data_IF_444748198007
#
_entry.id   IF_444748198007
#
_cell.length_a   1.000
_cell.length_b   1.000
_cell.length_c   1.000
_cell.angle_alpha   90.00
_cell.angle_beta   90.00
_cell.angle_gamma   90.00
#
_symmetry.space_group_name_H-M   'P 1'
#
loop_
_entity.id
_entity.type
_entity.pdbx_description
1 polymer ?
#
# COMPACT_ATOMS: atom_id res chain seq x y z
N UNK A 1 22.75 5.05 15.32
CA UNK A 1 22.32 4.86 14.42
C UNK A 1 21.47 5.52 13.59
N UNK A 2 22.02 5.32 12.11
CA UNK A 2 21.59 6.72 11.35
C UNK A 2 20.72 5.59 10.45
N UNK A 3 19.71 6.18 10.31
CA UNK A 3 18.78 5.33 9.09
C UNK A 3 19.11 5.71 7.90
N UNK A 4 19.11 5.00 6.39
CA UNK A 4 19.26 5.67 5.82
C UNK A 4 18.43 5.06 4.61
N UNK A 5 17.91 6.00 3.52
CA UNK A 5 16.99 4.87 2.63
C UNK A 5 17.97 4.16 1.96
N UNK A 6 16.79 2.92 1.30
CA UNK A 6 17.19 1.67 0.93
C UNK A 6 17.14 2.23 -1.14
N UNK A 7 17.67 1.01 -1.52
CA UNK A 7 17.22 1.40 -3.09
C UNK A 7 16.10 1.12 -3.52
N UNK A 8 15.28 0.14 -2.83
CA UNK A 8 13.69 0.18 -2.62
C UNK A 8 12.64 1.31 -2.32
N UNK A 9 13.58 2.10 -1.46
CA UNK A 9 12.96 3.71 -0.94
C UNK A 9 13.21 4.22 -2.40
N UNK A 10 14.10 4.33 -3.32
CA UNK A 10 13.89 4.53 -4.78
C UNK A 10 12.91 4.36 -5.51
N UNK A 11 12.62 3.04 -5.81
CA UNK A 11 11.80 2.34 -6.47
C UNK A 11 10.30 2.70 -6.53
N UNK A 12 10.29 2.72 -4.99
CA UNK A 12 9.00 3.13 -4.24
C UNK A 12 8.54 4.84 -4.45
N UNK A 13 9.49 5.55 -4.60
CA UNK A 13 9.22 7.11 -4.94
C UNK A 13 9.25 7.45 -6.37
N UNK A 14 9.62 6.54 -6.99
CA UNK A 14 9.84 6.45 -8.13
C UNK A 14 8.75 5.74 -9.27
N UNK A 15 7.96 4.82 -8.37
CA UNK A 15 6.69 3.83 -8.95
C UNK A 15 5.40 4.68 -8.85
N UNK A 16 4.54 4.75 -9.84
CA UNK A 16 3.19 4.48 -10.29
C UNK A 16 2.08 3.63 -9.11
N UNK A 17 1.02 4.65 -8.48
CA UNK A 17 -0.29 3.82 -8.02
C UNK A 17 -0.03 2.34 -7.75
N UNK A 18 0.04 1.28 -9.61
CA UNK A 18 -0.25 0.14 -9.43
C UNK A 18 0.88 -0.28 -9.02
N UNK A 19 2.59 0.44 -9.23
CA UNK A 19 3.09 -0.94 -8.78
C UNK A 19 3.70 -0.35 -7.46
N UNK A 20 3.42 0.63 -7.10
CA UNK A 20 3.29 0.94 -5.32
C UNK A 20 2.36 -0.16 -4.96
N UNK A 21 0.98 -0.71 -5.19
CA UNK A 21 0.23 -1.46 -4.84
C UNK A 21 0.72 -3.31 -4.79
N UNK A 22 1.26 -3.54 -6.10
CA UNK A 22 1.91 -4.61 -6.41
C UNK A 22 3.14 -4.95 -5.40
N UNK A 23 4.53 -3.73 -4.87
CA UNK A 23 5.51 -3.63 -4.15
C UNK A 23 4.69 -3.79 -2.57
N UNK A 24 3.52 -2.99 -2.45
CA UNK A 24 2.96 -3.72 -1.22
C UNK A 24 2.78 -5.30 -0.90
N UNK A 25 1.64 -5.80 -1.48
CA UNK A 25 1.44 -7.02 -1.84
C UNK A 25 2.93 -7.88 -1.84
N UNK A 26 3.73 -7.50 -2.81
CA UNK A 26 4.69 -8.47 -2.56
C UNK A 26 5.54 -8.47 -1.02
N UNK A 27 5.60 -7.28 -0.58
CA UNK A 27 6.16 -7.31 0.63
C UNK A 27 5.69 -7.13 2.28
N UNK A 28 3.89 -7.48 1.84
CA UNK A 28 3.53 -7.71 2.90
C UNK A 28 2.88 -9.44 2.79
N UNK A 29 3.40 -9.91 1.60
CA UNK A 29 3.17 -11.42 1.52
C UNK A 29 4.15 -12.13 2.16
N UNK A 30 5.89 -11.85 1.46
CA UNK A 30 6.86 -11.87 2.23
C UNK A 30 7.21 -11.32 3.58
N UNK A 31 6.45 -10.99 4.19
CA UNK A 31 6.76 -10.52 5.13
C UNK A 31 7.15 -11.44 6.84
N UNK A 32 7.67 -11.66 7.47
CA UNK A 32 7.88 -12.23 8.88
C UNK A 32 6.80 -11.66 9.50
N UNK A 33 6.90 -10.44 10.05
CA UNK A 33 6.28 -9.65 10.71
C UNK A 33 5.07 -9.40 11.08
N UNK A 34 4.61 -9.47 12.26
CA UNK A 34 2.98 -9.49 12.70
C UNK A 34 2.57 -8.04 12.54
N UNK A 35 0.92 -7.67 13.10
CA UNK A 35 1.11 -6.28 13.32
C UNK A 35 1.34 -5.36 14.44
N UNK A 36 2.22 -6.07 15.51
CA UNK A 36 3.10 -5.20 16.23
C UNK A 36 4.02 -4.82 15.86
N UNK A 37 4.82 -5.63 14.80
CA UNK A 37 5.83 -5.27 14.29
C UNK A 37 6.83 -4.38 14.86
N UNK A 38 7.48 -4.03 15.99
CA UNK A 38 8.62 -3.23 16.28
C UNK A 38 9.76 -3.56 17.10
N UNK A 39 10.19 -5.12 17.25
CA UNK A 39 11.06 -6.03 17.76
C UNK A 39 10.98 -7.33 17.09
N UNK A 40 12.44 -7.93 17.11
CA UNK A 40 12.10 -9.04 16.72
C UNK A 40 11.23 -10.78 17.17
N UNK A 41 10.88 -10.17 18.29
CA UNK A 41 9.68 -10.77 19.24
C UNK A 41 8.57 -10.98 18.57
N UNK A 42 8.67 -9.84 17.63
CA UNK A 42 7.00 -9.55 16.84
C UNK A 42 7.27 -10.21 15.49
N UNK A 43 8.42 -11.42 15.24
CA UNK A 43 8.50 -12.02 13.59
C UNK A 43 7.36 -13.37 13.83
N UNK A 44 7.08 -13.96 12.96
CA UNK A 44 6.70 -15.34 12.60
C UNK A 44 6.93 -15.88 11.12
N UNK A 45 8.20 -16.60 11.43
CA UNK A 45 8.54 -16.97 9.74
C UNK A 45 7.29 -17.85 8.99
N UNK A 46 6.36 -18.21 9.79
CA UNK A 46 5.38 -19.05 9.28
C UNK A 46 4.36 -18.07 8.56
N UNK A 47 4.51 -16.53 8.59
CA UNK A 47 3.14 -15.73 8.74
C UNK A 47 3.28 -15.65 7.07
N UNK A 48 4.57 -15.79 6.23
CA UNK A 48 4.48 -15.60 4.33
C UNK A 48 4.08 -16.74 4.08
N UNK A 49 3.73 -17.86 4.27
CA UNK A 49 3.06 -19.13 4.10
C UNK A 49 1.49 -18.86 4.13
N UNK A 50 1.31 -18.28 5.37
CA UNK A 50 -0.11 -18.37 6.06
C UNK A 50 -0.82 -17.35 5.31
N UNK A 51 -0.12 -15.88 5.03
CA UNK A 51 -0.88 -15.01 3.64
C UNK A 51 -1.09 -15.58 2.59
N UNK A 52 -0.08 -16.51 2.17
CA UNK A 52 -0.39 -16.83 1.00
C UNK A 52 -1.38 -18.06 1.08
N UNK A 53 -1.70 -18.71 2.19
CA UNK A 53 -2.68 -19.55 2.11
C UNK A 53 -3.92 -19.23 2.35
N UNK A 54 -4.22 -18.03 2.79
CA UNK A 54 -5.43 -17.16 2.76
C UNK A 54 -6.07 -16.60 1.35
N UNK A 55 -4.97 -16.13 0.96
CA UNK A 55 -5.17 -15.68 -0.44
C UNK A 55 -5.62 -16.57 -1.57
N UNK A 56 -4.89 -17.86 -1.26
CA UNK A 56 -5.26 -19.25 -2.38
C UNK A 56 -6.65 -19.48 -2.00
N UNK A 57 -7.22 -19.33 -0.99
CA UNK A 57 -8.45 -19.88 -0.60
C UNK A 57 -9.06 -19.09 -1.53
N UNK A 58 -9.21 -17.72 -1.28
CA UNK A 58 -9.92 -16.92 -1.97
C UNK A 58 -9.87 -17.00 -3.81
N UNK A 59 -8.66 -17.60 -4.17
CA UNK A 59 -8.18 -16.89 -5.42
C UNK A 59 -8.97 -19.06 -5.75
N UNK A 60 -8.79 -19.86 -5.46
CA UNK A 60 -9.31 -21.23 -5.73
C UNK A 60 -10.69 -21.29 -5.54
N UNK A 61 -11.73 -20.75 -4.62
CA UNK A 61 -13.19 -20.47 -4.08
C UNK A 61 -13.28 -22.02 -3.87
N UNK A 62 -14.50 -22.84 -4.38
CA UNK A 62 -14.70 -24.16 -4.44
C UNK A 62 -15.76 -24.44 -3.44
N UNK A 63 -16.14 -23.77 -2.35
CA UNK A 63 -17.17 -23.71 -1.71
C UNK A 63 -17.78 -22.38 -1.18
N UNK A 64 -18.81 -22.43 -0.30
CA UNK A 64 -19.90 -21.05 -0.13
C UNK A 64 -19.20 -20.23 0.71
N UNK A 65 -18.44 -21.03 1.71
CA UNK A 65 -18.09 -20.10 2.79
C UNK A 65 -16.22 -20.37 2.42
N UNK A 66 -15.61 -19.45 2.76
CA UNK A 66 -14.32 -18.89 3.33
C UNK A 66 -13.65 -20.28 3.98
N UNK A 67 -14.26 -20.93 5.23
CA UNK A 67 -14.30 -21.30 6.29
C UNK A 67 -13.95 -22.95 5.60
N UNK A 68 -15.55 -22.93 5.16
CA UNK A 68 -15.22 -24.86 4.15
C UNK A 68 -14.34 -24.80 2.84
N UNK A 69 -14.10 -23.42 2.40
CA UNK A 69 -12.97 -23.33 1.43
C UNK A 69 -11.74 -23.60 2.19
N UNK A 70 -11.14 -23.25 3.25
CA UNK A 70 -10.01 -23.56 4.29
C UNK A 70 -9.80 -24.54 4.45
N UNK A 71 -10.91 -25.20 4.72
CA UNK A 71 -11.06 -26.92 5.52
C UNK A 71 -10.53 -27.69 4.06
N UNK A 72 -11.49 -27.34 2.82
CA UNK A 72 -11.12 -28.32 2.39
C UNK A 72 -9.42 -27.92 1.02
N UNK A 73 -8.94 -26.95 1.18
CA UNK A 73 -7.81 -26.68 0.52
C UNK A 73 -6.68 -27.34 1.34
N UNK A 74 -6.47 -26.63 2.21
CA UNK A 74 -5.72 -26.15 3.34
C UNK A 74 -6.20 -27.21 4.82
N UNK A 75 -6.50 -28.47 5.27
CA UNK A 75 -7.26 -28.89 5.99
C UNK A 75 -6.52 -28.86 7.71
N UNK A 76 -5.31 -29.05 7.48
CA UNK A 76 -4.14 -29.28 8.51
C UNK A 76 -3.89 -27.73 9.00
N UNK A 77 -3.76 -26.40 8.21
CA UNK A 77 -3.88 -24.95 8.30
C UNK A 77 -4.74 -24.99 9.14
N UNK A 78 -5.61 -25.10 8.41
CA UNK A 78 -7.07 -24.62 9.48
C UNK A 78 -7.26 -25.68 10.69
N UNK A 79 -6.35 -26.63 10.85
CA UNK A 79 -6.80 -26.99 12.46
C UNK A 79 -5.98 -26.79 13.05
N UNK A 80 -4.48 -26.32 12.67
CA UNK A 80 -3.72 -25.90 13.61
C UNK A 80 -3.24 -24.34 13.31
N UNK A 81 -4.00 -23.31 12.96
CA UNK A 81 -3.90 -22.02 13.10
C UNK A 81 -5.28 -21.38 13.78
N UNK A 82 -5.49 -20.68 14.68
CA UNK A 82 -6.30 -20.32 15.54
C UNK A 82 -7.66 -19.07 14.30
N UNK A 83 -8.39 -19.02 14.50
CA UNK A 83 -9.24 -18.41 14.00
C UNK A 83 -9.37 -16.86 14.08
N UNK A 84 -8.65 -17.06 15.13
CA UNK A 84 -8.37 -15.51 15.22
C UNK A 84 -7.38 -14.71 14.75
N UNK A 85 -5.98 -15.67 14.25
CA UNK A 85 -5.09 -15.47 13.22
C UNK A 85 -5.56 -15.51 11.87
N UNK A 86 -6.55 -16.44 11.48
CA UNK A 86 -6.70 -16.30 10.05
C UNK A 86 -7.77 -14.88 10.11
N UNK A 87 -8.71 -14.67 10.99
CA UNK A 87 -9.35 -13.38 10.82
C UNK A 87 -8.23 -12.42 10.77
N UNK A 88 -7.02 -11.92 11.35
CA UNK A 88 -6.27 -11.19 11.16
C UNK A 88 -5.61 -11.31 9.97
N UNK A 89 -5.20 -11.95 8.89
CA UNK A 89 -4.39 -12.27 7.97
C UNK A 89 -5.66 -12.20 7.18
N UNK A 90 -7.05 -12.45 7.23
CA UNK A 90 -7.57 -11.92 6.03
C UNK A 90 -8.24 -10.04 6.30
N UNK A 91 -8.07 -9.49 7.60
CA UNK A 91 -8.68 -8.02 7.59
C UNK A 91 -7.05 -7.51 6.92
N UNK A 92 -5.80 -8.28 7.36
CA UNK A 92 -4.43 -7.55 6.69
C UNK A 92 -4.87 -7.59 5.05
N UNK A 93 -5.57 -8.70 4.15
CA UNK A 93 -5.20 -8.49 3.00
C UNK A 93 -7.14 -7.43 1.83
N UNK A 94 -7.87 -7.23 3.05
CA UNK A 94 -8.67 -6.24 3.13
C UNK A 94 -7.98 -5.01 2.68
N UNK A 95 -7.87 -5.15 4.24
CA UNK A 95 -6.78 -3.53 4.13
C UNK A 95 -6.06 -2.95 2.88
N UNK A 96 -5.09 -4.17 2.55
CA UNK A 96 -4.04 -3.92 1.39
C UNK A 96 -4.85 -4.09 -0.06
N UNK A 97 -6.18 -4.30 0.08
CA UNK A 97 -7.03 -4.62 -1.38
C UNK A 97 -6.64 -5.76 -2.22
N UNK A 98 -6.36 -6.85 -1.51
CA UNK A 98 -6.25 -7.80 -1.67
C UNK A 98 -7.43 -8.51 -2.18
N UNK A 99 -8.43 -8.40 -0.94
CA UNK A 99 -9.68 -9.06 -0.98
C UNK A 99 -10.73 -7.35 -0.78
N UNK A 100 -11.65 -8.04 -1.05
CA UNK A 100 -13.36 -7.30 -0.88
C UNK A 100 -14.34 -7.45 -1.14
N UNK A 101 -15.28 -7.62 0.46
CA UNK A 101 -17.25 -8.08 0.49
C UNK A 101 -16.58 -9.73 0.27
N UNK A 102 -15.77 -10.38 0.95
CA UNK A 102 -15.30 -11.53 1.01
C UNK A 102 -15.15 -12.14 -0.08
N UNK A 103 -14.65 -11.47 -1.44
CA UNK A 103 -14.28 -12.24 -2.57
C UNK A 103 -12.56 -11.65 -3.50
N UNK A 104 -12.16 -12.15 -3.65
CA UNK A 104 -10.67 -11.88 -4.46
C UNK A 104 -11.14 -11.22 -5.38
N UNK A 105 -10.08 -9.84 -5.48
CA UNK A 105 -10.19 -8.09 -6.07
C UNK A 105 -9.69 -8.64 -7.44
N UNK A 106 -10.31 -7.46 -8.40
CA UNK A 106 -9.54 -8.19 -9.84
C UNK A 106 -7.75 -7.29 -9.69
N UNK A 107 -7.21 -6.85 -8.92
CA UNK A 107 -5.77 -7.27 -8.67
C UNK A 107 -5.49 -7.86 -8.06
N UNK A 108 -5.98 -8.81 -7.23
CA UNK A 108 -5.16 -10.15 -6.48
C UNK A 108 -5.23 -10.90 -8.22
N UNK A 109 -6.40 -11.03 -9.28
CA UNK A 109 -6.60 -11.97 -9.87
C UNK A 109 -5.79 -11.71 -11.07
N UNK A 110 -5.11 -10.47 -11.57
CA UNK A 110 -5.23 -10.44 -12.77
C UNK A 110 -3.98 -9.46 -12.61
N UNK A 111 -3.12 -8.73 -11.41
CA UNK A 111 -2.33 -8.29 -10.77
C UNK A 111 -2.26 -6.53 -11.19
N UNK A 112 -0.83 -6.34 -11.91
CA UNK A 112 -0.35 -5.21 -12.22
C UNK A 112 -1.41 -4.51 -13.28
N UNK A 113 -1.86 -5.28 -14.09
CA UNK A 113 -2.66 -4.62 -15.42
C UNK A 113 -4.07 -4.40 -15.03
N UNK A 114 -4.69 -4.96 -13.93
CA UNK A 114 -5.77 -4.49 -13.29
C UNK A 114 -5.89 -3.15 -12.41
N UNK A 115 -4.76 -3.38 -11.83
CA UNK A 115 -4.49 -2.09 -10.69
C UNK A 115 -4.10 -1.09 -12.13
N UNK A 116 -3.65 -1.00 -12.89
CA UNK A 116 -3.41 -0.10 -13.63
C UNK A 116 -4.56 0.71 -14.63
N UNK A 117 -5.53 -0.48 -15.01
CA UNK A 117 -7.01 0.23 -15.14
C UNK A 117 -7.73 0.85 -14.24
N UNK A 118 -7.51 0.49 -13.14
CA UNK A 118 -8.65 0.93 -11.60
C UNK A 118 -8.00 2.04 -11.04
N UNK A 119 -6.51 2.54 -11.48
CA UNK A 119 -6.25 3.22 -10.93
C UNK A 119 -6.44 4.62 -12.15
N UNK A 120 -6.53 6.40 -10.94
CA UNK A 120 -6.76 7.45 -12.09
C UNK A 120 -5.73 7.55 -12.62
N UNK A 121 -6.25 8.02 -14.07
CA UNK A 121 -5.20 8.79 -14.23
C UNK A 121 -4.30 9.65 -14.14
N UNK A 122 -2.65 9.85 -14.53
CA UNK A 122 -2.05 10.91 -13.66
C UNK A 122 -1.85 12.17 -13.80
N UNK A 123 -1.87 13.04 -12.96
CA UNK A 123 -1.89 14.36 -13.65
C UNK A 123 -0.82 15.24 -13.30
N UNK A 124 -0.47 16.24 -14.40
CA UNK A 124 0.88 16.53 -14.56
C UNK A 124 0.82 18.28 -13.59
N UNK A 125 -0.25 18.66 -13.09
CA UNK A 125 -0.61 19.97 -13.07
C UNK A 125 -0.98 20.03 -11.49
N UNK A 126 -0.73 21.07 -11.05
CA UNK A 126 -1.48 21.60 -9.74
C UNK A 126 -1.95 22.97 -9.82
N UNK A 127 -2.83 23.48 -8.91
CA UNK A 127 -3.75 24.81 -8.81
C UNK A 127 -3.23 25.11 -7.43
N UNK A 128 -2.33 26.67 -7.73
CA UNK A 128 -1.82 27.32 -6.36
C UNK A 128 -2.89 28.29 -6.08
N UNK A 129 -3.51 28.62 -4.77
CA UNK A 129 -4.64 29.61 -4.27
C UNK A 129 -4.16 30.67 -3.41
N UNK A 130 -4.52 31.88 -3.65
CA UNK A 130 -3.99 33.00 -2.79
C UNK A 130 -3.72 33.12 -1.72
N UNK A 131 -4.09 31.63 -0.98
CA UNK A 131 -3.84 31.72 0.43
C UNK A 131 -2.46 30.41 0.88
N UNK A 132 -1.73 30.07 0.00
CA UNK A 132 -0.90 29.48 -0.44
C UNK A 132 -1.47 28.00 -0.20
N UNK A 133 -2.75 27.12 -0.49
CA UNK A 133 -2.91 26.38 -0.62
C UNK A 133 -2.51 25.73 -2.22
N UNK A 134 -2.71 24.64 -2.13
CA UNK A 134 -2.06 23.92 -3.72
C UNK A 134 -3.62 22.92 -3.74
N UNK A 135 -4.11 23.15 -4.49
CA UNK A 135 -5.40 21.85 -4.83
C UNK A 135 -4.27 20.84 -6.36
N UNK A 136 -4.65 19.67 -5.43
CA UNK A 136 -3.97 18.65 -6.34
C UNK A 136 -5.23 17.99 -7.01
N UNK A 137 -5.82 17.80 -8.39
CA UNK A 137 -7.13 16.89 -8.77
C UNK A 137 -7.52 15.92 -8.51
N UNK A 138 -6.18 15.40 -9.01
CA UNK A 138 -5.91 13.82 -8.98
C UNK A 138 -4.44 13.43 -8.67
N UNK A 139 -4.18 12.06 -8.66
CA UNK A 139 -2.38 11.54 -8.54
C UNK A 139 -1.62 12.15 -9.16
N UNK A 140 -0.69 12.94 -9.19
CA UNK A 140 0.45 13.58 -9.45
C UNK A 140 1.42 12.49 -9.87
N UNK A 141 1.97 12.59 -11.39
CA UNK A 141 3.32 11.74 -11.53
C UNK A 141 4.47 12.15 -10.69
N UNK A 142 4.54 10.89 -10.64
CA UNK A 142 6.35 10.97 -9.29
C UNK A 142 6.85 12.19 -9.19
N UNK A 143 6.94 12.62 -10.34
CA UNK A 143 8.40 13.72 -10.22
C UNK A 143 7.82 14.69 -9.77
N UNK A 144 6.09 15.19 -10.09
CA UNK A 144 5.56 16.13 -9.82
C UNK A 144 5.43 16.13 -8.52
N UNK A 145 5.03 15.08 -8.61
CA UNK A 145 5.01 14.98 -6.70
C UNK A 145 6.05 14.95 -5.63
N UNK A 146 7.26 14.61 -5.64
CA UNK A 146 8.35 14.91 -5.23
C UNK A 146 8.79 16.50 -5.17
N UNK A 147 8.66 17.33 -6.38
CA UNK A 147 8.79 18.50 -6.14
C UNK A 147 7.79 19.15 -5.45
N UNK A 148 6.60 18.61 -5.33
CA UNK A 148 5.84 19.48 -4.88
C UNK A 148 5.58 19.19 -3.24
N UNK A 149 6.52 17.59 -2.69
CA UNK A 149 6.50 17.55 -1.15
C UNK A 149 7.59 18.47 -0.83
N UNK A 150 8.47 18.66 -1.65
CA UNK A 150 9.54 19.35 -1.27
C UNK A 150 9.46 20.96 -0.50
N UNK A 151 8.55 21.19 -1.47
CA UNK A 151 8.16 22.65 -0.77
C UNK A 151 6.77 22.99 -0.47
N UNK A 152 5.81 22.01 -0.11
CA UNK A 152 4.34 21.98 0.53
C UNK A 152 4.28 21.12 1.71
N UNK A 153 3.53 20.84 2.32
CA UNK A 153 2.87 20.03 3.34
C UNK A 153 1.13 19.28 2.86
N UNK A 154 1.43 17.95 3.34
CA UNK A 154 0.03 17.36 2.80
C UNK A 154 -0.84 18.12 3.83
N UNK A 155 -2.14 18.73 3.71
CA UNK A 155 -3.10 19.07 4.42
C UNK A 155 -4.33 18.55 4.78
N UNK A 156 -4.77 18.39 3.55
CA UNK A 156 -5.85 17.20 3.65
C UNK A 156 -5.55 15.89 2.13
N UNK A 157 -5.49 14.56 2.53
CA UNK A 157 -5.17 13.63 2.14
C UNK A 157 -6.72 13.58 1.20
N UNK A 158 -6.66 12.98 -0.37
CA UNK A 158 -7.74 12.31 -0.93
C UNK A 158 -7.73 12.35 -2.61
N UNK A 159 -8.87 11.79 -3.04
CA UNK A 159 -8.48 11.83 -4.79
C UNK A 159 -7.93 13.17 -5.39
N UNK A 160 -8.46 14.57 -4.53
CA UNK A 160 -8.58 15.73 -4.80
C UNK A 160 -7.56 16.10 -3.16
N UNK A 161 -6.38 16.36 -3.53
CA UNK A 161 -5.44 16.67 -2.17
C UNK A 161 -5.28 17.94 -2.35
N UNK A 162 -5.14 18.58 -0.72
CA UNK A 162 -4.51 19.64 -0.51
C UNK A 162 -3.48 20.21 0.20
N UNK A 163 -2.34 20.88 -0.41
CA UNK A 163 -1.00 21.07 0.81
C UNK A 163 -0.92 22.18 1.05
N UNK A 164 -0.27 22.80 1.78
CA UNK A 164 0.12 23.84 1.81
C UNK A 164 1.28 24.47 2.21
N UNK A 165 1.62 25.40 1.37
CA UNK A 165 3.12 26.24 1.40
C UNK A 165 3.36 27.00 1.87
N UNK A 166 4.67 26.85 3.28
CA UNK A 166 4.31 27.75 4.21
C UNK A 166 6.00 28.18 4.47
N UNK A 167 6.46 29.31 4.73
CA UNK A 167 7.79 29.40 5.17
C UNK A 167 8.85 28.58 5.33
N UNK A 168 8.28 27.63 6.50
CA UNK A 168 8.60 26.48 6.71
C UNK A 168 9.24 25.26 5.90
N UNK A 169 8.30 25.08 4.68
CA UNK A 169 8.30 24.30 3.66
C UNK A 169 9.17 24.54 2.42
N UNK A 170 9.23 26.32 2.08
CA UNK A 170 9.79 26.34 1.55
C UNK A 170 11.51 26.61 2.24
N UNK A 171 11.86 26.97 2.85
CA UNK A 171 12.92 26.43 3.54
C UNK A 171 13.81 25.37 3.90
N UNK A 172 12.81 24.47 3.65
CA UNK A 172 13.35 22.79 3.61
C UNK A 172 13.53 22.90 2.20
N UNK A 173 12.50 22.90 1.25
CA UNK A 173 12.84 22.94 -0.05
C UNK A 173 14.55 23.74 -0.35
N UNK A 174 14.36 24.84 -0.26
CA UNK A 174 15.73 25.54 -0.17
C UNK A 174 17.00 24.77 0.07
N UNK A 175 17.07 24.41 1.28
CA UNK A 175 17.91 23.35 1.91
C UNK A 175 18.07 22.43 1.20
N UNK A 176 17.18 21.56 0.56
CA UNK A 176 17.33 20.75 -0.38
C UNK A 176 18.36 20.65 -1.48
N UNK A 177 18.63 22.36 -1.77
CA UNK A 177 18.75 22.58 -2.87
C UNK A 177 17.99 22.57 -4.10
N UNK A 178 16.94 23.01 -3.86
CA UNK A 178 15.79 23.55 -5.10
C UNK A 178 15.91 25.02 -5.19
N UNK A 179 16.55 25.54 -6.61
CA UNK A 179 16.22 26.64 -6.84
C UNK A 179 15.14 27.42 -7.56
N UNK A 180 14.55 28.48 -7.14
CA UNK A 180 13.82 29.47 -7.47
C UNK A 180 13.54 29.80 -8.97
#
# INVERSE_FOLDING_TARGET
>A
HFLAPTELAQTWLDAGLAEKWQLLLEAWTASPWTKEGRTLAHTNDRLPEFRQRVLQVYLRGAKPTFEESLRFHFPLFATHTSDETIAELRAEAEWIGAIALERPTSVLIDGPDAAARLTPDTVDYFLIQADMTVLVPGPLDPETHQRLESVADLESPGLASVYRISDASLRRGLDRGMTG
#
